data_IF_038762807113
#
_entry.id   IF_038762807113
#
_cell.length_a   1.000
_cell.length_b   1.000
_cell.length_c   1.000
_cell.angle_alpha   90.00
_cell.angle_beta   90.00
_cell.angle_gamma   90.00
#
_symmetry.space_group_name_H-M   'P 1'
#
loop_
_entity.id
_entity.type
_entity.pdbx_description
1 polymer ?
#
# COMPACT_ATOMS: atom_id res chain seq x y z
N UNK A 1 -26.28 -6.06 0.33
CA UNK A 1 -25.26 -5.78 0.00
C UNK A 1 -24.16 -6.55 -0.33
N UNK A 2 -23.80 -7.36 0.39
CA UNK A 2 -22.56 -8.29 0.37
C UNK A 2 -22.55 -9.29 -1.02
N UNK A 3 -23.64 -9.75 -1.86
CA UNK A 3 -23.88 -9.94 -3.19
C UNK A 3 -23.39 -9.20 -4.46
N UNK A 4 -23.55 -7.90 -4.06
CA UNK A 4 -23.22 -6.65 -5.26
C UNK A 4 -21.48 -6.56 -5.25
N UNK A 5 -21.22 -6.45 -4.14
CA UNK A 5 -19.45 -6.22 -3.66
C UNK A 5 -18.91 -7.73 -4.42
N UNK A 6 -19.15 -8.75 -3.94
CA UNK A 6 -18.64 -10.26 -4.14
C UNK A 6 -18.70 -10.63 -5.28
N UNK A 7 -20.18 -10.11 -6.18
CA UNK A 7 -19.80 -9.81 -7.60
C UNK A 7 -19.30 -8.96 -8.28
N UNK A 8 -18.97 -7.87 -8.19
CA UNK A 8 -18.51 -7.24 -9.21
C UNK A 8 -16.94 -6.66 -8.21
N UNK A 9 -16.90 -7.05 -7.05
CA UNK A 9 -15.71 -6.64 -6.24
C UNK A 9 -14.53 -6.27 -6.75
N UNK A 10 -14.08 -7.07 -8.08
CA UNK A 10 -13.22 -6.69 -9.23
C UNK A 10 -12.99 -5.84 -9.66
N UNK A 11 -14.08 -5.90 -10.65
CA UNK A 11 -14.50 -4.90 -11.36
C UNK A 11 -14.49 -3.50 -11.19
N UNK A 12 -14.94 -3.18 -9.46
CA UNK A 12 -14.59 -1.86 -8.95
C UNK A 12 -13.26 -1.67 -8.15
N UNK A 13 -12.98 -2.80 -8.11
CA UNK A 13 -11.61 -2.56 -7.94
C UNK A 13 -10.33 -1.98 -8.98
N UNK A 14 -10.95 -2.64 -9.39
CA UNK A 14 -10.08 -2.66 -10.94
C UNK A 14 -10.52 -0.87 -11.64
N UNK A 15 -12.26 -0.72 -11.68
CA UNK A 15 -12.07 0.78 -12.06
C UNK A 15 -11.60 1.57 -10.49
N UNK A 16 -11.15 1.82 -9.65
CA UNK A 16 -10.58 2.26 -8.64
C UNK A 16 -9.53 2.62 -8.76
N UNK A 17 -8.77 1.57 -9.03
CA UNK A 17 -7.08 1.61 -9.37
C UNK A 17 -7.04 2.51 -10.56
N UNK A 18 -7.80 2.24 -11.77
CA UNK A 18 -7.07 3.20 -12.95
C UNK A 18 -7.97 4.58 -12.42
N UNK A 19 -9.01 4.77 -12.16
CA UNK A 19 -9.34 6.19 -11.33
C UNK A 19 -8.17 7.20 -10.74
N UNK A 20 -7.72 6.07 -9.90
CA UNK A 20 -6.00 6.52 -8.55
C UNK A 20 -4.97 6.94 -9.65
N UNK A 21 -4.75 6.14 -10.56
CA UNK A 21 -3.70 6.33 -11.78
C UNK A 21 -3.88 7.80 -12.54
N UNK A 22 -4.85 7.59 -12.94
CA UNK A 22 -5.92 9.28 -13.75
C UNK A 22 -5.07 10.50 -12.67
N UNK A 23 -6.16 10.56 -11.77
CA UNK A 23 -5.90 11.45 -10.92
C UNK A 23 -4.07 11.36 -10.66
N UNK A 24 -3.58 10.54 -10.52
CA UNK A 24 -2.37 11.02 -10.49
C UNK A 24 -1.20 11.03 -11.87
N UNK A 25 -1.45 10.63 -12.56
CA UNK A 25 -0.71 11.27 -13.59
C UNK A 25 -1.59 12.64 -14.08
N UNK A 26 -2.61 13.21 -14.19
CA UNK A 26 -3.37 14.49 -14.41
C UNK A 26 -2.90 15.67 -13.81
N UNK A 27 -2.31 14.87 -12.33
CA UNK A 27 -1.75 15.59 -11.35
C UNK A 27 -0.55 16.01 -11.57
N UNK A 28 0.51 15.16 -11.88
CA UNK A 28 1.47 15.50 -12.71
C UNK A 28 1.77 16.15 -13.52
N UNK A 29 0.82 16.42 -14.87
CA UNK A 29 0.43 16.91 -16.11
C UNK A 29 0.53 18.26 -15.80
N UNK A 30 -0.96 18.53 -14.92
CA UNK A 30 -1.31 20.26 -14.59
C UNK A 30 -0.11 20.61 -13.89
N UNK A 31 0.45 19.60 -13.09
CA UNK A 31 1.88 20.32 -12.21
C UNK A 31 2.73 20.72 -12.72
N UNK A 32 3.67 20.15 -13.60
CA UNK A 32 4.53 20.45 -14.76
C UNK A 32 3.92 21.72 -15.51
N UNK A 33 2.80 21.57 -16.31
CA UNK A 33 2.30 22.29 -17.08
C UNK A 33 2.17 23.93 -16.28
N UNK A 34 1.75 23.68 -14.93
CA UNK A 34 2.00 25.06 -13.97
C UNK A 34 3.20 25.53 -13.64
N UNK A 35 3.87 24.94 -13.75
CA UNK A 35 5.43 25.03 -13.35
C UNK A 35 5.93 25.61 -14.35
N UNK A 36 5.83 25.58 -15.24
CA UNK A 36 6.35 26.20 -17.32
C UNK A 36 7.65 25.02 -17.14
N UNK A 37 6.86 23.88 -16.90
CA UNK A 37 8.46 22.71 -16.92
C UNK A 37 8.10 22.07 -18.47
N UNK A 38 8.96 21.34 -19.24
CA UNK A 38 8.48 20.54 -19.82
C UNK A 38 9.06 19.20 -19.39
N UNK A 39 7.87 17.73 -19.84
CA UNK A 39 8.11 16.51 -19.08
C UNK A 39 9.33 15.71 -19.78
N UNK A 40 10.00 15.94 -20.16
CA UNK A 40 11.01 15.29 -21.27
C UNK A 40 12.64 15.26 -20.51
N UNK A 41 12.98 16.86 -20.12
CA UNK A 41 14.08 16.97 -19.75
C UNK A 41 14.69 17.75 -18.60
N UNK A 42 13.56 18.46 -17.93
CA UNK A 42 13.90 19.32 -17.16
C UNK A 42 13.79 19.67 -15.47
N UNK A 43 13.78 18.22 -14.69
CA UNK A 43 13.36 17.59 -13.68
C UNK A 43 15.26 17.05 -13.65
N UNK A 44 15.85 17.10 -14.35
CA UNK A 44 17.41 16.91 -13.82
C UNK A 44 18.28 18.48 -14.00
N UNK A 45 17.83 19.55 -14.64
CA UNK A 45 18.11 20.93 -14.86
C UNK A 45 17.69 21.80 -13.68
N UNK A 46 16.90 21.62 -13.29
CA UNK A 46 16.42 22.27 -11.82
C UNK A 46 17.30 22.55 -10.89
N UNK A 47 17.64 24.09 -10.83
CA UNK A 47 18.51 24.34 -10.05
C UNK A 47 18.24 24.45 -8.51
N UNK A 48 16.77 24.17 -8.47
CA UNK A 48 15.84 24.64 -6.61
C UNK A 48 14.84 23.45 -6.82
N UNK A 49 15.14 22.22 -6.27
CA UNK A 49 14.09 21.06 -6.10
C UNK A 49 13.50 20.96 -4.66
N UNK A 50 13.36 22.05 -3.94
CA UNK A 50 13.34 21.96 -2.94
C UNK A 50 11.50 22.21 -2.76
N UNK A 51 11.06 22.60 -3.77
CA UNK A 51 9.44 22.75 -3.61
C UNK A 51 8.69 21.80 -4.83
N UNK A 52 8.93 20.59 -4.98
CA UNK A 52 8.49 20.20 -6.02
C UNK A 52 6.80 19.60 -5.46
N UNK A 53 5.90 20.21 -5.73
CA UNK A 53 5.22 19.46 -4.85
C UNK A 53 4.10 18.29 -5.63
N UNK A 54 4.44 18.25 -7.41
CA UNK A 54 3.26 17.83 -8.36
C UNK A 54 3.35 16.07 -7.73
N UNK A 55 4.10 15.22 -7.47
CA UNK A 55 4.13 14.04 -6.63
C UNK A 55 3.54 14.17 -5.64
N UNK A 56 2.90 15.01 -4.60
CA UNK A 56 2.55 14.87 -3.27
C UNK A 56 0.66 14.54 -3.46
N UNK A 57 0.31 14.78 -5.05
CA UNK A 57 -1.41 13.54 -5.20
C UNK A 57 -1.58 12.37 -4.87
N UNK A 58 -0.27 11.68 -5.97
CA UNK A 58 0.15 10.42 -4.88
C UNK A 58 0.04 9.94 -3.72
N UNK A 59 0.82 10.81 -2.93
CA UNK A 59 1.44 10.23 -1.21
C UNK A 59 -0.26 10.54 -1.04
N UNK A 60 -0.99 11.90 -0.82
CA UNK A 60 -2.25 12.00 -0.19
C UNK A 60 -3.23 10.86 -0.88
N UNK A 61 -3.55 10.48 -2.09
CA UNK A 61 -4.18 9.37 -2.30
C UNK A 61 -3.77 8.27 -1.69
N UNK A 62 -2.60 7.83 -1.54
CA UNK A 62 -2.40 6.58 -0.68
C UNK A 62 -2.46 6.60 0.11
N UNK A 63 -2.40 7.78 1.56
CA UNK A 63 -2.66 8.43 2.69
C UNK A 63 -4.43 8.01 2.87
N UNK A 64 -4.96 8.69 1.97
CA UNK A 64 -6.80 8.78 2.09
C UNK A 64 -7.12 6.97 1.87
N UNK A 65 -6.59 6.73 1.30
CA UNK A 65 -7.02 4.85 0.33
C UNK A 65 -6.26 4.09 2.02
N UNK A 66 -5.29 4.07 2.53
CA UNK A 66 -4.91 3.62 3.83
C UNK A 66 -5.66 3.73 4.45
N UNK A 67 -6.05 5.37 5.16
CA UNK A 67 -6.72 5.49 6.56
C UNK A 67 -8.78 4.80 5.84
N UNK A 68 -8.96 4.77 4.84
CA UNK A 68 -10.34 4.87 4.70
C UNK A 68 -10.07 2.70 4.86
N UNK A 69 -8.71 2.43 4.04
CA UNK A 69 -8.93 1.12 4.42
C UNK A 69 -9.28 0.22 6.05
N UNK A 70 -8.25 1.19 6.53
CA UNK A 70 -8.05 0.88 8.31
C UNK A 70 -9.11 0.49 8.81
N UNK A 71 -10.48 2.11 8.16
CA UNK A 71 -11.44 2.46 8.97
C UNK A 71 -12.47 1.48 8.79
N UNK A 72 -12.61 1.11 7.67
CA UNK A 72 -13.53 -0.01 7.19
C UNK A 72 -12.98 -1.03 7.64
N UNK A 73 -12.36 -1.71 7.72
CA UNK A 73 -11.79 -3.04 8.37
C UNK A 73 -11.88 -3.07 9.97
N UNK A 74 -11.81 -2.00 10.44
CA UNK A 74 -12.01 -1.72 12.19
C UNK A 74 -13.87 -2.06 11.93
N UNK A 75 -14.31 -1.28 11.17
CA UNK A 75 -15.99 -1.42 11.31
C UNK A 75 -16.51 -2.63 10.97
N UNK A 76 -15.54 -3.14 9.94
CA UNK A 76 -16.54 -4.61 9.23
C UNK A 76 -16.47 -5.71 10.63
N UNK A 77 -14.90 -5.39 11.66
CA UNK A 77 -14.70 -6.50 12.89
C UNK A 77 -15.75 -6.42 13.94
N UNK A 78 -15.84 -4.80 13.79
CA UNK A 78 -16.71 -4.97 15.09
C UNK A 78 -18.66 -5.25 14.67
N UNK A 79 -18.63 -4.62 13.37
CA UNK A 79 -20.05 -5.51 12.76
C UNK A 79 -19.85 -6.78 12.79
N UNK A 80 -19.14 -7.61 12.40
CA UNK A 80 -19.43 -9.13 11.92
C UNK A 80 -19.46 -9.64 13.46
N UNK A 81 -18.53 -8.93 14.50
CA UNK A 81 -18.54 -9.67 16.01
C UNK A 81 -20.13 -9.08 16.62
N UNK A 82 -20.87 -7.97 16.56
CA UNK A 82 -21.73 -7.45 16.97
C UNK A 82 -22.55 -8.83 16.54
N UNK A 83 -22.83 -8.94 15.21
CA UNK A 83 -24.22 -9.56 14.13
C UNK A 83 -23.62 -11.54 14.32
N UNK A 84 -22.53 -11.73 14.19
CA UNK A 84 -22.21 -13.38 14.36
C UNK A 84 -20.69 -13.72 15.20
N UNK A 85 -20.94 -13.39 16.12
CA UNK A 85 -19.40 -13.96 17.25
C UNK A 85 -18.84 -15.25 16.82
N UNK A 86 -19.25 -16.19 16.33
CA UNK A 86 -18.48 -17.33 15.44
C UNK A 86 -17.73 -16.78 14.49
N UNK A 87 -18.64 -16.28 13.14
CA UNK A 87 -18.27 -15.43 11.47
C UNK A 87 -17.28 -14.38 12.76
N UNK A 88 -17.27 -13.68 13.14
CA UNK A 88 -16.34 -12.60 13.79
C UNK A 88 -15.04 -13.29 13.96
N UNK A 89 -15.06 -14.66 14.73
CA UNK A 89 -13.74 -14.73 14.93
C UNK A 89 -12.86 -15.59 14.31
N UNK A 90 -13.15 -16.19 13.26
CA UNK A 90 -12.31 -16.34 12.36
C UNK A 90 -11.49 -15.53 11.08
N UNK A 91 -12.37 -13.95 11.31
CA UNK A 91 -11.77 -12.69 10.68
C UNK A 91 -10.50 -12.35 11.85
N UNK A 92 -10.65 -12.31 13.17
CA UNK A 92 -9.51 -12.22 14.29
C UNK A 92 -8.69 -12.93 14.08
N UNK A 93 -9.20 -14.45 13.97
CA UNK A 93 -7.76 -15.41 14.26
C UNK A 93 -6.91 -15.27 12.89
N UNK A 94 -7.47 -14.97 11.32
CA UNK A 94 -6.43 -14.58 10.03
C UNK A 94 -6.02 -13.12 10.41
N UNK A 95 -6.39 -12.17 11.26
CA UNK A 95 -5.73 -10.74 11.36
C UNK A 95 -4.84 -11.11 12.31
N UNK A 96 -5.03 -11.94 13.79
CA UNK A 96 -4.06 -12.45 14.34
C UNK A 96 -3.11 -12.83 13.55
N UNK A 97 -2.95 -13.84 12.95
CA UNK A 97 -1.68 -13.91 12.64
C UNK A 97 -0.98 -13.31 11.64
N UNK A 98 -1.72 -12.53 11.10
CA UNK A 98 -1.31 -11.74 9.85
C UNK A 98 -0.14 -10.37 10.93
N UNK A 99 -0.85 -10.29 12.09
CA UNK A 99 0.45 -9.26 13.10
C UNK A 99 1.29 -9.96 13.84
N UNK A 100 1.19 -11.35 13.21
CA UNK A 100 2.33 -12.46 14.63
C UNK A 100 3.54 -12.27 13.28
N UNK A 101 3.01 -12.53 12.16
CA UNK A 101 4.10 -12.34 10.50
C UNK A 101 4.93 -10.98 10.36
N UNK A 102 3.95 -10.46 10.99
CA UNK A 102 4.70 -8.39 10.83
C UNK A 102 5.24 -8.60 11.35
N UNK A 103 5.16 -8.83 13.05
CA UNK A 103 6.42 -8.62 13.99
C UNK A 103 7.31 -9.99 14.11
N UNK A 104 7.44 -10.64 13.71
CA UNK A 104 8.41 -11.29 13.10
C UNK A 104 9.21 -10.65 11.73
N UNK A 105 8.41 -10.49 10.77
CA UNK A 105 9.41 -9.64 9.95
C UNK A 105 9.83 -8.60 10.19
N UNK A 106 9.10 -7.55 11.23
CA UNK A 106 9.71 -6.33 11.89
C UNK A 106 11.19 -6.90 12.54
N UNK A 107 11.23 -7.93 13.34
CA UNK A 107 12.06 -8.24 14.20
C UNK A 107 13.34 -8.56 13.55
N UNK A 108 13.09 -9.24 12.12
CA UNK A 108 14.49 -9.42 11.34
C UNK A 108 14.83 -8.55 10.39
N UNK A 109 13.30 -7.40 10.21
CA UNK A 109 14.27 -6.65 9.19
C UNK A 109 15.80 -6.08 9.35
N UNK A 110 16.36 -6.09 8.48
CA UNK A 110 17.51 -5.04 8.80
C UNK A 110 17.49 -3.65 8.36
N UNK A 111 18.25 -2.70 9.08
CA UNK A 111 17.79 -1.32 8.90
C UNK A 111 19.50 -0.94 8.04
N UNK A 112 19.36 -0.42 7.09
CA UNK A 112 20.58 -0.31 5.89
C UNK A 112 21.60 0.53 6.28
N UNK A 113 22.71 0.58 7.40
CA UNK A 113 23.36 1.56 7.48
C UNK A 113 24.65 1.57 6.75
N UNK A 114 24.59 3.04 6.09
CA UNK A 114 25.61 3.06 5.70
C UNK A 114 25.28 3.81 3.89
N UNK A 115 26.66 4.30 3.27
CA UNK A 115 26.14 4.65 1.97
C UNK A 115 25.65 5.59 1.49
N UNK A 116 24.51 5.31 0.48
CA UNK A 116 23.71 6.30 -0.17
C UNK A 116 22.76 6.22 0.43
N UNK A 117 22.19 5.80 1.61
CA UNK A 117 21.01 5.96 2.55
C UNK A 117 21.12 6.63 3.70
N UNK A 118 22.44 7.04 4.55
CA UNK A 118 22.85 8.08 5.64
C UNK A 118 22.65 9.38 5.24
N UNK A 119 22.18 10.16 3.72
CA UNK A 119 21.41 11.38 3.37
C UNK A 119 19.80 10.59 4.21
N UNK A 120 19.51 9.28 4.11
CA UNK A 120 17.79 9.77 4.72
C UNK A 120 18.08 9.91 6.18
N UNK A 121 18.82 9.31 6.75
CA UNK A 121 18.59 9.16 8.56
C UNK A 121 19.36 10.72 9.16
N UNK A 122 19.48 11.85 8.53
CA UNK A 122 20.23 12.75 8.90
C UNK A 122 18.95 14.05 9.55
N UNK A 123 17.73 13.59 9.99
CA UNK A 123 17.33 15.07 10.56
C UNK A 123 17.25 16.21 9.36
N UNK A 124 18.04 16.43 8.68
CA UNK A 124 17.73 17.25 6.95
C UNK A 124 18.45 17.13 6.10
N UNK A 125 17.69 16.72 4.55
CA UNK A 125 15.91 16.61 4.79
C UNK A 125 15.12 15.60 5.14
N UNK A 126 15.62 14.21 5.61
CA UNK A 126 15.07 13.64 5.95
C UNK A 126 15.24 12.51 7.22
N UNK A 127 14.10 12.40 8.14
CA UNK A 127 14.25 12.06 9.63
C UNK A 127 14.28 10.67 9.37
N UNK A 128 14.32 9.53 9.00
CA UNK A 128 14.07 7.88 8.89
C UNK A 128 14.55 7.33 10.38
N UNK A 129 13.44 7.45 11.49
CA UNK A 129 14.32 6.64 12.21
C UNK A 129 14.60 4.90 12.04
N UNK A 130 15.62 4.27 12.72
CA UNK A 130 15.36 2.90 12.47
C UNK A 130 14.18 1.68 12.55
N UNK A 131 13.34 2.39 13.95
CA UNK A 131 12.09 2.19 13.93
C UNK A 131 11.11 2.09 12.84
N UNK A 132 10.71 3.55 11.83
CA UNK A 132 10.56 3.34 10.80
C UNK A 132 11.21 2.97 9.68
N UNK A 133 11.86 2.34 9.36
CA UNK A 133 12.52 2.15 8.51
C UNK A 133 12.06 0.43 8.41
N UNK A 134 12.31 -0.07 9.33
CA UNK A 134 12.10 -1.42 10.21
C UNK A 134 10.59 -1.87 9.61
N UNK A 135 9.53 -0.89 9.96
CA UNK A 135 8.42 -0.77 10.09
C UNK A 135 7.87 -0.67 8.43
N UNK A 136 8.40 0.13 7.94
CA UNK A 136 8.20 0.28 6.12
C UNK A 136 8.59 -1.21 5.54
N UNK A 137 9.53 -1.49 5.81
CA UNK A 137 9.95 -3.06 5.55
C UNK A 137 9.34 -4.23 5.72
N UNK A 138 8.86 -4.35 7.29
CA UNK A 138 8.10 -5.66 7.51
C UNK A 138 6.60 -5.32 6.72
N UNK A 139 6.23 -4.51 6.19
CA UNK A 139 4.95 -3.95 6.19
C UNK A 139 4.62 -4.24 4.75
N UNK A 140 6.44 -4.04 3.58
CA UNK A 140 6.04 -4.54 2.28
C UNK A 140 6.78 -6.13 2.42
N UNK A 141 7.57 -6.57 2.86
CA UNK A 141 7.53 -7.94 3.15
C UNK A 141 6.29 -8.74 3.27
N UNK A 142 5.47 -8.20 4.32
CA UNK A 142 4.29 -8.52 4.52
C UNK A 142 3.31 -8.81 3.26
N UNK A 143 3.24 -7.70 2.61
CA UNK A 143 2.74 -7.61 1.25
C UNK A 143 2.92 -8.19 0.01
N UNK A 144 4.21 -8.74 0.07
CA UNK A 144 4.79 -9.45 -1.22
C UNK A 144 4.34 -10.66 -0.79
N UNK A 145 4.94 -11.15 0.56
CA UNK A 145 4.45 -12.42 1.04
C UNK A 145 2.45 -13.28 0.92
N UNK A 146 2.07 -11.79 1.17
CA UNK A 146 0.64 -12.29 1.14
C UNK A 146 0.35 -12.33 -1.12
N UNK A 147 1.17 -11.44 -1.20
CA UNK A 147 0.69 -11.58 -2.90
C UNK A 147 1.37 -12.86 -3.39
N UNK A 148 2.48 -13.44 -3.08
CA UNK A 148 2.76 -14.56 -3.16
C UNK A 148 1.99 -15.83 -2.85
N UNK A 149 1.46 -16.07 -1.66
CA UNK A 149 0.55 -16.94 -0.97
C UNK A 149 -0.87 -16.96 -2.17
N UNK A 150 -0.95 -15.61 -2.48
CA UNK A 150 -2.64 -15.61 -3.07
C UNK A 150 -2.16 -16.13 -4.90
N UNK A 151 -0.96 -15.83 -5.12
CA UNK A 151 -0.41 -16.25 -6.73
C UNK A 151 -0.69 -17.86 -6.79
N UNK A 152 0.18 -18.42 -5.60
CA UNK A 152 0.19 -19.64 -5.44
C UNK A 152 -1.10 -20.42 -5.26
N UNK A 153 -2.19 -19.53 -4.70
CA UNK A 153 -3.69 -20.38 -4.34
C UNK A 153 -3.92 -20.33 -5.61
N UNK A 154 -4.02 -19.33 -6.52
CA UNK A 154 -4.81 -19.17 -7.63
C UNK A 154 -4.63 -20.28 -8.78
N UNK A 155 -2.94 -20.64 -8.87
CA UNK A 155 -2.27 -21.58 -9.41
C UNK A 155 -2.40 -23.58 -9.02
N UNK A 156 -2.64 -23.27 -7.38
CA UNK A 156 -3.04 -24.93 -7.23
C UNK A 156 -4.45 -24.78 -6.91
N UNK A 157 -5.18 -23.91 -7.27
CA UNK A 157 -7.17 -23.91 -7.33
C UNK A 157 -7.24 -24.16 -8.70
N UNK A 158 -6.01 -23.43 -9.91
CA UNK A 158 -6.63 -24.20 -11.15
C UNK A 158 -6.46 -25.46 -11.68
N UNK A 159 -4.59 -25.86 -11.23
CA UNK A 159 -4.49 -27.07 -11.20
C UNK A 159 -5.49 -27.69 -11.47
N UNK A 160 -5.71 -28.27 -9.59
CA UNK A 160 -6.77 -28.96 -9.51
C UNK A 160 -8.30 -28.89 -10.05
N UNK A 161 -8.51 -27.82 -10.88
CA UNK A 161 -9.80 -27.87 -11.44
C UNK A 161 -9.52 -28.39 -12.46
N UNK A 162 -8.51 -28.30 -13.24
CA UNK A 162 -7.91 -29.30 -14.25
C UNK A 162 -8.29 -30.84 -14.33
N UNK A 163 -8.06 -30.87 -13.16
CA UNK A 163 -8.13 -32.37 -12.94
C UNK A 163 -9.76 -32.80 -12.12
N UNK A 164 -10.50 -31.99 -11.44
CA UNK A 164 -11.88 -32.71 -11.83
C UNK A 164 -12.19 -32.35 -12.63
#
# INVERSE_FOLDING_TARGET
MYNKLVKYGDAIAVGLGVLCILIFVIGIVAGFSSAGYDMNTDLTSMADKSNINFFNSGLYLTIILGVLCLFLMLVGIVWDLVRNFKSGSKFLFGFGILIIVFLILYSTSAYDTGGRFDAYWSKDPFYITEGLSKFISAGLYSLLGLAAVAFLSIVIFEVRNFFK
#
